data_IF_734175338498
#
_entry.id   IF_734175338498
#
_cell.length_a   1.000
_cell.length_b   1.000
_cell.length_c   1.000
_cell.angle_alpha   90.00
_cell.angle_beta   90.00
_cell.angle_gamma   90.00
#
_symmetry.space_group_name_H-M   'P 1'
#
loop_
_entity.id
_entity.type
_entity.pdbx_description
1 polymer ?
#
# COMPACT_ATOMS: atom_id res chain seq x y z
N UNK A 1 8.54 11.75 -12.94
CA UNK A 1 8.67 12.23 -11.94
C UNK A 1 7.94 11.21 -10.95
N UNK A 2 8.77 11.13 -9.60
CA UNK A 2 8.42 9.89 -8.68
C UNK A 2 6.99 10.50 -8.01
N UNK A 3 5.70 9.37 -8.32
CA UNK A 3 4.61 9.57 -7.57
C UNK A 3 4.69 9.40 -6.02
N UNK A 4 4.75 8.62 -5.12
CA UNK A 4 5.63 8.51 -4.20
C UNK A 4 6.21 9.84 -3.67
N UNK A 5 5.35 11.07 -3.40
CA UNK A 5 5.37 11.99 -2.91
C UNK A 5 6.60 12.29 -1.90
N UNK A 6 5.93 11.74 -1.09
CA UNK A 6 6.51 11.39 0.23
C UNK A 6 6.55 10.07 1.23
N UNK A 7 7.25 9.85 1.57
CA UNK A 7 7.09 8.14 2.72
C UNK A 7 8.05 8.56 3.78
N UNK A 8 7.33 7.84 4.62
CA UNK A 8 7.32 8.09 6.34
C UNK A 8 7.33 7.14 7.09
N UNK A 9 8.36 6.96 8.30
CA UNK A 9 8.20 5.80 8.84
C UNK A 9 8.44 6.47 10.38
N UNK A 10 7.23 6.12 11.87
CA UNK A 10 7.23 6.51 12.98
C UNK A 10 7.45 5.56 13.51
N UNK A 11 8.33 5.30 14.81
CA UNK A 11 8.27 4.14 15.91
C UNK A 11 7.14 4.61 16.47
N UNK A 12 6.43 3.60 17.31
CA UNK A 12 4.99 3.70 17.87
C UNK A 12 4.97 2.86 19.11
N UNK A 13 5.99 2.80 19.90
CA UNK A 13 7.01 2.16 20.74
C UNK A 13 7.77 0.98 20.64
N UNK A 14 8.17 -0.06 21.22
CA UNK A 14 9.45 -1.11 20.92
C UNK A 14 9.19 -1.76 19.51
N UNK A 15 8.48 -2.56 19.36
CA UNK A 15 8.40 -3.29 17.89
C UNK A 15 7.29 -2.90 17.29
N UNK A 16 6.66 -1.51 17.16
CA UNK A 16 5.68 -0.93 16.18
C UNK A 16 5.90 0.24 15.24
N UNK A 17 5.69 -0.08 14.16
CA UNK A 17 5.63 1.32 13.26
C UNK A 17 4.23 1.69 12.46
N UNK A 18 4.34 3.03 12.08
CA UNK A 18 3.23 3.50 11.57
C UNK A 18 4.34 4.14 10.22
N UNK A 19 4.05 3.68 9.11
CA UNK A 19 4.32 3.65 7.50
C UNK A 19 2.92 5.00 7.09
N UNK A 20 3.26 6.01 6.33
CA UNK A 20 2.96 6.57 5.33
C UNK A 20 3.48 6.99 4.36
N UNK A 21 2.52 7.56 3.61
CA UNK A 21 2.61 7.75 1.97
C UNK A 21 1.71 8.54 1.69
N UNK A 22 1.75 9.44 0.42
CA UNK A 22 1.11 10.33 -0.32
C UNK A 22 1.12 10.10 -1.60
N UNK A 23 0.17 9.77 -2.18
CA UNK A 23 0.39 9.71 -3.72
C UNK A 23 -0.56 10.78 -4.19
N UNK A 24 -0.14 11.12 -5.31
CA UNK A 24 -0.74 12.63 -6.23
C UNK A 24 -0.96 12.04 -7.57
N UNK A 25 -2.16 11.64 -7.82
CA UNK A 25 -2.58 10.68 -8.60
C UNK A 25 -3.62 11.35 -9.88
N UNK A 26 -2.73 11.52 -11.49
CA UNK A 26 -3.57 12.32 -12.21
C UNK A 26 -4.35 11.24 -13.05
N UNK A 27 -5.72 10.59 -11.75
CA UNK A 27 -6.61 9.81 -12.19
C UNK A 27 -7.58 10.41 -11.39
N UNK A 28 -8.44 10.02 -12.20
CA UNK A 28 -10.97 10.23 -11.67
C UNK A 28 -10.76 9.42 -10.28
N UNK A 29 -11.91 10.19 -9.41
CA UNK A 29 -11.42 9.59 -8.59
C UNK A 29 -12.18 7.93 -8.79
N UNK A 30 -13.78 7.93 -8.93
CA UNK A 30 -14.13 6.71 -9.43
C UNK A 30 -13.25 5.55 -9.97
N UNK A 31 -12.14 5.62 -10.39
CA UNK A 31 -10.94 4.68 -11.19
C UNK A 31 -10.27 4.47 -10.38
N UNK A 32 -9.58 5.35 -9.38
CA UNK A 32 -9.19 4.57 -8.22
C UNK A 32 -9.43 4.00 -6.66
N UNK A 33 -11.12 4.87 -6.61
CA UNK A 33 -11.88 3.94 -5.88
C UNK A 33 -12.30 2.69 -6.43
N UNK A 34 -12.06 2.30 -7.15
CA UNK A 34 -12.46 1.16 -8.14
C UNK A 34 -11.33 0.11 -8.18
N UNK A 35 -9.63 0.51 -7.94
CA UNK A 35 -8.75 0.19 -8.16
C UNK A 35 -8.44 -0.84 -6.86
N UNK A 36 -9.07 0.06 -5.59
CA UNK A 36 -8.44 -0.06 -4.41
C UNK A 36 -9.65 -0.71 -3.43
N UNK A 37 -10.96 -1.00 -4.35
CA UNK A 37 -12.02 -1.43 -3.21
C UNK A 37 -12.69 -2.37 -3.80
N UNK A 38 -12.11 -2.68 -4.90
CA UNK A 38 -12.75 -4.18 -5.83
C UNK A 38 -11.78 -5.23 -5.70
N UNK A 39 -12.26 -6.42 -5.85
CA UNK A 39 -11.09 -7.65 -6.14
C UNK A 39 -10.60 -7.63 -7.49
N UNK A 40 -11.79 -7.55 -8.53
CA UNK A 40 -10.18 -6.59 -9.76
C UNK A 40 -9.16 -6.09 -9.88
N UNK A 41 -9.74 -5.12 -9.00
CA UNK A 41 -9.06 -3.70 -8.95
C UNK A 41 -7.82 -4.15 -8.60
N UNK A 42 -7.59 -4.76 -6.96
CA UNK A 42 -6.73 -5.07 -6.45
C UNK A 42 -5.86 -6.11 -6.65
N UNK A 43 -6.71 -6.78 -7.51
CA UNK A 43 -5.64 -7.68 -7.84
C UNK A 43 -4.87 -7.58 -9.26
N UNK A 44 -5.24 -6.52 -9.61
CA UNK A 44 -3.77 -5.39 -11.01
C UNK A 44 -2.53 -5.22 -10.03
N UNK A 45 -2.70 -5.06 -8.83
CA UNK A 45 -1.14 -3.63 -7.89
C UNK A 45 -1.12 -4.39 -6.78
N UNK A 46 -2.01 -4.97 -6.15
CA UNK A 46 -1.70 -5.55 -5.00
C UNK A 46 -1.74 -7.06 -4.43
N UNK A 47 -2.99 -8.00 -4.92
CA UNK A 47 -3.41 -8.87 -3.96
C UNK A 47 -4.49 -9.68 -4.90
N UNK A 48 -4.67 -11.04 -4.90
CA UNK A 48 -6.12 -11.39 -5.31
C UNK A 48 -6.89 -11.01 -3.49
N UNK A 49 -8.12 -10.49 -3.86
CA UNK A 49 -8.83 -10.58 -2.46
C UNK A 49 -9.79 -11.55 -2.79
N UNK A 50 -9.61 -12.64 -1.99
CA UNK A 50 -10.52 -13.80 -1.78
C UNK A 50 -11.56 -13.91 -1.47
N UNK A 51 -12.11 -13.04 -0.09
CA UNK A 51 -12.97 -12.47 0.48
C UNK A 51 -12.46 -10.73 0.42
N UNK A 52 -13.65 -10.00 0.52
CA UNK A 52 -13.62 -8.84 0.82
C UNK A 52 -15.12 -7.66 1.21
N UNK A 53 -15.51 -8.21 2.06
CA UNK A 53 -16.93 -7.53 2.75
C UNK A 53 -16.89 -6.25 2.98
N UNK A 54 -17.05 -5.28 1.79
CA UNK A 54 -17.39 -4.08 1.78
C UNK A 54 -17.73 -3.04 3.16
N UNK A 55 -17.85 -3.43 4.01
CA UNK A 55 -18.68 -2.81 5.37
C UNK A 55 -17.59 -2.92 6.89
N UNK A 56 -18.01 -2.59 7.50
CA UNK A 56 -17.13 -2.42 9.03
C UNK A 56 -17.45 -3.46 9.81
N UNK A 57 -16.28 -4.62 10.23
CA UNK A 57 -16.87 -5.80 10.33
C UNK A 57 -16.69 -6.93 9.15
N UNK A 58 -16.98 -6.46 8.48
CA UNK A 58 -16.61 -7.52 7.22
C UNK A 58 -15.17 -8.50 7.14
N UNK A 59 -15.56 -9.57 6.50
CA UNK A 59 -14.32 -10.22 6.67
C UNK A 59 -13.12 -10.10 5.18
N UNK A 60 -12.29 -9.80 5.57
CA UNK A 60 -10.66 -9.53 4.31
C UNK A 60 -10.16 -11.04 4.42
N UNK A 61 -9.89 -11.24 2.98
CA UNK A 61 -8.83 -12.50 3.15
C UNK A 61 -8.03 -12.37 1.83
N UNK A 62 -6.90 -11.64 1.85
CA UNK A 62 -5.89 -11.67 0.71
C UNK A 62 -4.85 -12.06 0.47
N UNK A 63 -4.45 -12.96 -1.13
CA UNK A 63 -3.34 -13.33 -1.36
C UNK A 63 -2.58 -12.88 -1.95
N UNK A 64 -1.25 -12.24 -1.68
CA UNK A 64 -0.33 -11.91 -2.27
C UNK A 64 0.25 -12.72 -3.19
N UNK A 65 -0.11 -11.94 -4.64
CA UNK A 65 0.67 -12.62 -5.86
C UNK A 65 2.34 -12.84 -6.05
N UNK A 66 3.04 -11.47 -5.40
CA UNK A 66 4.67 -11.70 -5.83
C UNK A 66 4.85 -12.82 -4.99
N UNK A 67 4.17 -12.87 -3.47
CA UNK A 67 5.20 -13.83 -2.30
C UNK A 67 4.20 -15.02 -2.31
N UNK A 68 2.96 -15.48 -2.31
CA UNK A 68 2.00 -16.31 -2.37
C UNK A 68 1.74 -16.24 -0.66
N UNK A 69 1.76 -15.43 -0.10
CA UNK A 69 1.35 -15.26 1.37
C UNK A 69 -0.20 -15.05 1.33
N UNK A 70 -1.16 -15.57 2.25
CA UNK A 70 -2.56 -15.59 2.29
C UNK A 70 -2.74 -14.59 3.39
N UNK A 71 -3.33 -13.53 3.95
CA UNK A 71 -3.49 -12.77 5.06
C UNK A 71 -5.13 -13.02 5.46
N UNK A 72 -5.73 -12.90 6.69
CA UNK A 72 -7.28 -13.22 6.67
C UNK A 72 -7.38 -12.15 8.24
N UNK A 73 -8.33 -11.08 8.11
CA UNK A 73 -9.15 -10.61 9.00
C UNK A 73 -10.41 -9.65 8.45
N UNK A 74 -10.26 -8.55 8.99
CA UNK A 74 -11.66 -7.85 8.94
C UNK A 74 -11.36 -6.38 8.25
N UNK A 75 -12.30 -5.76 8.00
CA UNK A 75 -12.65 -4.38 7.72
C UNK A 75 -12.91 -3.70 8.84
N UNK A 76 -11.85 -2.35 9.06
CA UNK A 76 -12.12 -1.65 10.74
C UNK A 76 -12.42 -0.43 10.01
N UNK A 77 -12.86 -0.19 9.23
CA UNK A 77 -13.59 1.27 8.90
C UNK A 77 -13.81 1.06 7.49
N UNK A 78 -15.10 1.62 6.58
CA UNK A 78 -15.49 1.56 5.41
C UNK A 78 -16.33 3.07 5.31
N UNK A 79 -15.81 3.37 5.05
CA UNK A 79 -16.45 5.30 4.04
C UNK A 79 -16.33 5.26 2.76
N UNK A 80 -18.06 4.69 1.96
CA UNK A 80 -18.23 5.07 0.96
C UNK A 80 -17.28 5.99 0.42
N UNK A 81 -16.61 5.81 -1.22
CA UNK A 81 -16.09 6.72 -1.71
C UNK A 81 -14.84 8.09 -0.68
N UNK A 82 -14.70 7.37 0.26
CA UNK A 82 -13.83 7.98 1.08
C UNK A 82 -12.83 7.24 1.59
N UNK A 83 -12.93 5.92 2.45
CA UNK A 83 -12.33 5.73 3.31
C UNK A 83 -12.51 3.64 3.18
N UNK A 84 -11.58 3.07 2.88
CA UNK A 84 -11.12 1.73 3.01
C UNK A 84 -9.99 1.21 4.12
N UNK A 85 -10.39 0.57 4.78
CA UNK A 85 -8.92 0.21 6.27
C UNK A 85 -9.73 -1.03 6.55
N UNK A 86 -8.70 -1.97 6.44
CA UNK A 86 -8.88 -2.90 7.35
C UNK A 86 -7.99 -3.43 7.75
N UNK A 87 -7.77 -5.08 8.49
CA UNK A 87 -6.84 -5.24 8.93
C UNK A 87 -6.17 -6.97 8.91
N UNK A 88 -4.84 -7.13 8.84
CA UNK A 88 -4.74 -8.49 7.97
C UNK A 88 -3.78 -9.22 9.33
N UNK A 89 -3.65 -10.50 9.29
CA UNK A 89 -2.33 -11.00 9.60
C UNK A 89 -0.98 -10.55 9.41
N UNK A 90 -0.07 -10.59 10.14
CA UNK A 90 1.08 -10.31 9.36
C UNK A 90 1.74 -8.92 8.74
N UNK A 91 0.84 -8.25 7.88
CA UNK A 91 0.37 -6.80 7.59
C UNK A 91 0.21 -5.90 8.24
N UNK A 92 -0.67 -6.60 9.33
CA UNK A 92 -1.22 -4.83 10.41
C UNK A 92 -2.54 -4.26 9.68
N UNK A 93 -2.42 -3.14 9.99
CA UNK A 93 -3.30 -2.34 9.61
C UNK A 93 -3.40 -1.57 8.46
N UNK A 94 -4.40 -1.62 7.15
CA UNK A 94 -4.11 -0.77 6.18
C UNK A 94 -5.35 0.15 6.04
N UNK A 95 -4.82 1.52 5.87
CA UNK A 95 -5.85 2.27 5.52
C UNK A 95 -5.72 2.69 4.40
N UNK A 96 -6.23 3.32 3.54
CA UNK A 96 -6.73 4.20 2.70
C UNK A 96 -7.37 5.12 2.82
N UNK A 97 -7.16 6.55 2.34
CA UNK A 97 -8.06 7.89 2.54
C UNK A 97 -7.64 8.30 1.17
N UNK A 98 -9.15 8.81 0.15
CA UNK A 98 -9.03 9.29 -0.77
C UNK A 98 -9.36 10.68 -0.76
N UNK A 99 -8.83 11.40 -1.47
CA UNK A 99 -9.61 13.00 -1.65
C UNK A 99 -9.29 13.12 -3.16
N UNK A 100 -10.67 14.08 -3.29
CA UNK A 100 -10.60 14.43 -5.26
C UNK A 100 -9.71 15.88 -5.27
N UNK A 101 -9.14 16.02 -6.07
CA UNK A 101 -8.57 17.46 -6.61
C UNK A 101 -8.66 17.84 -7.84
N UNK A 102 -9.81 18.45 -8.26
CA UNK A 102 -10.41 18.76 -9.02
C UNK A 102 -11.19 17.57 -9.70
N UNK A 103 -11.05 17.51 -11.29
CA UNK A 103 -12.04 16.59 -11.61
C UNK A 103 -11.21 15.13 -12.26
N UNK A 104 -9.92 15.22 -12.53
CA UNK A 104 -9.28 14.58 -12.92
C UNK A 104 -7.39 13.85 -12.09
N UNK A 105 -8.20 14.26 -10.73
CA UNK A 105 -6.59 14.32 -9.93
C UNK A 105 -7.21 13.89 -8.22
N UNK A 106 -6.67 12.60 -7.94
CA UNK A 106 -6.87 12.15 -6.75
C UNK A 106 -5.62 12.49 -5.79
N UNK A 107 -5.57 12.66 -4.36
CA UNK A 107 -4.66 12.59 -3.38
C UNK A 107 -5.00 10.82 -2.49
N UNK A 108 -4.14 9.73 -2.53
CA UNK A 108 -4.02 8.65 -1.45
C UNK A 108 -3.33 9.05 -0.17
N UNK A 109 -3.61 9.40 1.00
CA UNK A 109 -3.28 9.28 1.95
C UNK A 109 -3.02 8.18 2.61
N UNK A 110 -2.02 7.25 2.56
CA UNK A 110 -2.19 6.08 2.94
C UNK A 110 -1.29 6.02 4.46
N UNK A 111 -1.75 4.54 5.13
CA UNK A 111 -1.19 4.15 6.21
C UNK A 111 -1.24 3.25 6.70
N UNK A 112 0.02 2.57 6.95
CA UNK A 112 0.24 0.80 7.39
C UNK A 112 0.55 0.72 8.61
N UNK A 113 0.00 0.71 9.48
CA UNK A 113 0.74 0.54 11.11
C UNK A 113 0.45 -1.09 11.40
N UNK A 114 1.99 -1.46 12.12
CA UNK A 114 2.14 -3.32 11.98
C UNK A 114 3.51 -2.99 12.82
N UNK A 115 3.57 -4.54 13.47
CA UNK A 115 4.20 -4.77 14.55
C UNK A 115 5.75 -5.03 13.89
N UNK A 116 6.81 -4.91 14.19
CA UNK A 116 8.29 -5.43 13.58
C UNK A 116 9.10 -4.57 13.85
N UNK A 117 10.41 -5.42 13.77
CA UNK A 117 11.69 -5.10 13.52
C UNK A 117 11.97 -3.82 12.78
N UNK A 118 13.15 -3.27 13.21
CA UNK A 118 13.61 -2.26 11.99
C UNK A 118 14.12 -2.53 10.55
N UNK A 119 14.39 -3.76 10.66
CA UNK A 119 14.44 -4.48 9.12
C UNK A 119 13.23 -4.43 7.99
N UNK A 120 12.49 -5.39 9.07
CA UNK A 120 10.91 -4.99 8.72
C UNK A 120 10.09 -3.86 8.16
N UNK A 121 10.61 -2.93 8.82
CA UNK A 121 10.41 -1.76 8.22
C UNK A 121 10.62 -1.59 6.77
N UNK A 122 11.99 -1.57 6.87
CA UNK A 122 12.79 -1.23 5.35
C UNK A 122 12.07 -1.75 4.41
N UNK A 123 11.88 -3.24 4.83
CA UNK A 123 11.22 -4.29 4.01
C UNK A 123 9.92 -4.19 3.20
N UNK A 124 8.83 -3.34 4.22
CA UNK A 124 7.58 -2.76 3.69
C UNK A 124 7.87 -1.77 3.69
N UNK A 125 8.41 -0.46 3.60
CA UNK A 125 8.50 0.79 2.70
C UNK A 125 9.13 0.39 1.35
N UNK A 126 9.77 -0.72 1.36
CA UNK A 126 10.22 -1.15 -0.38
C UNK A 126 8.58 -1.44 -0.39
N UNK A 127 8.39 -2.59 -0.16
CA UNK A 127 7.06 -3.64 -0.56
C UNK A 127 5.75 -2.40 -0.99
N UNK A 128 5.27 -1.08 -0.37
CA UNK A 128 4.69 -0.82 -0.44
C UNK A 128 5.01 0.46 -1.49
N UNK A 129 6.06 0.95 -1.39
CA UNK A 129 6.45 1.88 -2.95
C UNK A 129 6.56 1.26 -3.76
N UNK A 130 6.54 -0.15 -4.20
CA UNK A 130 6.50 -1.16 -5.07
C UNK A 130 5.01 -1.43 -6.16
N UNK A 131 4.15 -1.88 -4.45
CA UNK A 131 2.81 -2.02 -4.91
C UNK A 131 1.89 -0.21 -5.25
N UNK A 132 2.68 0.87 -5.27
CA UNK A 132 2.04 2.06 -5.39
C UNK A 132 2.65 2.25 -6.97
N UNK A 133 3.91 1.68 -7.66
CA UNK A 133 4.08 1.89 -8.88
C UNK A 133 3.65 1.37 -9.91
N UNK A 134 2.90 -0.43 -9.54
CA UNK A 134 2.57 -1.29 -9.81
C UNK A 134 0.71 -0.99 -9.90
N UNK A 135 0.22 -0.14 -8.88
CA UNK A 135 -0.82 0.77 -8.95
C UNK A 135 -0.78 1.54 -10.31
N UNK A 136 -0.07 2.78 -10.15
CA UNK A 136 0.00 3.55 -11.17
C UNK A 136 0.38 3.10 -12.99
N UNK A 137 1.13 1.55 -12.79
CA UNK A 137 1.18 0.67 -14.25
C UNK A 137 -0.42 0.37 -14.75
N UNK A 138 -1.22 -0.62 -13.71
CA UNK A 138 -2.50 -0.60 -13.77
C UNK A 138 -3.42 0.03 -14.34
N UNK A 139 -3.65 1.37 -13.64
CA UNK A 139 -4.41 2.58 -14.01
C UNK A 139 -4.03 2.97 -15.53
N UNK A 140 -2.87 3.19 -15.96
CA UNK A 140 -2.54 3.40 -17.20
C UNK A 140 -2.99 2.02 -18.03
N UNK A 141 -3.50 1.17 -17.65
CA UNK A 141 -3.46 -0.27 -18.70
C UNK A 141 -2.75 -0.97 -18.56
N UNK A 142 -1.81 -1.06 -17.93
CA UNK A 142 -0.87 -2.49 -17.63
C UNK A 142 -0.63 -2.75 -16.41
N UNK A 143 -1.79 -3.68 -16.17
CA UNK A 143 -1.94 -4.24 -14.75
C UNK A 143 -0.51 -5.44 -14.50
N UNK A 144 0.08 -5.62 -13.55
CA UNK A 144 0.97 -6.67 -13.21
C UNK A 144 0.93 -7.87 -13.36
N UNK A 145 2.40 -7.89 -13.96
CA UNK A 145 2.77 -9.48 -14.68
C UNK A 145 3.07 -10.08 -13.37
N UNK A 146 2.37 -11.10 -12.98
CA UNK A 146 2.49 -11.73 -11.47
C UNK A 146 3.49 -13.07 -11.50
N UNK A 147 3.20 -13.31 -12.94
CA UNK A 147 4.17 -14.52 -13.58
C UNK A 147 5.69 -14.26 -13.65
N UNK A 148 6.05 -13.22 -14.26
CA UNK A 148 7.31 -12.12 -14.48
C UNK A 148 7.99 -11.20 -13.09
N UNK A 149 7.10 -11.02 -12.35
CA UNK A 149 7.68 -10.53 -12.10
C UNK A 149 9.01 -10.84 -10.95
N UNK A 150 9.45 -10.15 -10.22
CA UNK A 150 10.94 -10.37 -9.59
C UNK A 150 11.03 -9.59 -8.14
N UNK A 151 12.06 -9.23 -7.49
CA UNK A 151 12.12 -9.00 -6.39
C UNK A 151 13.37 -7.95 -6.55
N UNK A 152 14.03 -7.56 -7.86
CA UNK A 152 14.98 -6.66 -8.34
C UNK A 152 14.24 -5.42 -8.14
N UNK A 153 13.34 -4.67 -8.10
CA UNK A 153 12.32 -3.56 -7.74
C UNK A 153 12.83 -3.11 -6.95
N UNK A 154 11.92 -4.19 -5.83
CA UNK A 154 11.80 -4.05 -4.30
C UNK A 154 13.36 -3.89 -3.54
N UNK A 155 14.25 -4.82 -3.91
CA UNK A 155 15.48 -4.68 -3.67
C UNK A 155 16.24 -3.17 -3.85
N UNK A 156 15.97 -2.87 -4.38
CA UNK A 156 16.49 -1.09 -5.20
C UNK A 156 16.27 -0.26 -3.80
N UNK A 157 14.55 -0.29 -3.89
CA UNK A 157 14.01 0.51 -3.14
C UNK A 157 14.21 0.39 -1.97
N UNK A 158 14.31 -1.02 -1.13
CA UNK A 158 14.83 -1.11 0.38
C UNK A 158 16.31 -0.43 0.49
N UNK A 159 17.34 -0.85 -0.14
CA UNK A 159 18.15 -0.21 -0.16
C UNK A 159 18.72 1.38 -0.46
N UNK A 160 17.52 1.65 -0.94
CA UNK A 160 17.64 3.56 -1.24
C UNK A 160 16.38 3.98 0.41
N UNK A 161 16.21 3.21 0.72
CA UNK A 161 14.88 3.75 2.33
C UNK A 161 16.38 3.55 3.33
N UNK A 162 17.16 2.31 3.30
CA UNK A 162 18.22 2.09 4.12
C UNK A 162 19.69 3.11 3.95
N UNK A 163 19.86 4.18 3.08
CA UNK A 163 20.64 5.28 2.54
C UNK A 163 20.08 6.13 3.04
N UNK A 164 18.48 6.59 2.84
CA UNK A 164 17.83 7.67 3.84
C UNK A 164 18.16 7.72 5.46
N UNK A 165 17.87 6.58 6.14
CA UNK A 165 17.88 6.65 7.16
C UNK A 165 19.46 6.76 8.00
N UNK A 166 20.27 6.47 7.18
CA UNK A 166 21.60 6.72 7.56
C UNK A 166 21.96 8.26 7.19
N UNK A 167 21.17 9.75 7.45
CA UNK A 167 22.22 11.02 7.27
C UNK A 167 23.09 10.88 8.76
N UNK A 168 24.08 11.76 8.60
CA UNK A 168 25.43 11.13 9.49
C UNK A 168 25.07 12.18 11.06
N UNK A 169 25.31 11.78 12.09
CA UNK A 169 25.42 12.59 12.93
C UNK A 169 26.68 14.04 12.56
N UNK A 170 25.97 15.11 12.52
CA UNK A 170 27.04 16.48 12.39
C UNK A 170 28.18 16.71 13.85
N UNK A 171 29.36 16.47 13.27
CA UNK A 171 30.50 15.97 14.49
C UNK A 171 30.43 17.81 14.82
#
# INVERSE_FOLDING_TARGET
MSLVSHATSERRGENHWLLRFELHLPYAYETLWHALTTPDGLRGWLAAADVLERHLGGAVTLRWLNTGTVASGHVSAWDVERVAEYTVSEHGRIRFHLEAVGTDSTVIRFVNERGGSDEDRLDCLASWHEHFELLEAALAGRPADWSAWTDARWARLRDAYASFTRVPKAS
#
